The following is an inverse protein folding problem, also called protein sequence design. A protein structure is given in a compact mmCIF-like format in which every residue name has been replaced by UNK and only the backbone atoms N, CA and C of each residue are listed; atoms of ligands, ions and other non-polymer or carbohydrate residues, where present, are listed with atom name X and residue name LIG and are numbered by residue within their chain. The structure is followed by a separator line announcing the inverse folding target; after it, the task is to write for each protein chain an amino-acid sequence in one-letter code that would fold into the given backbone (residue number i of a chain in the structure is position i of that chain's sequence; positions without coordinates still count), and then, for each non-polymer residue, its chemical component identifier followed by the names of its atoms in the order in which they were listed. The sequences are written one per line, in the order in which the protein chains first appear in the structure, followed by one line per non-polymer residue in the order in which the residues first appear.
data_IF_680043886004
#
_entry.id   IF_680043886004
#
_cell.length_a   1.000
_cell.length_b   1.000
_cell.length_c   1.000
_cell.angle_alpha   90.00
_cell.angle_beta   90.00
_cell.angle_gamma   90.00
#
_symmetry.space_group_name_H-M   'P 1'
#
loop_
_entity.id
_entity.type
_entity.pdbx_description
1 polymer ?
#
# COMPACT_ATOMS: atom_id res chain seq x y z
N UNK A 1 -24.43 9.36 2.80
CA UNK A 1 -24.34 7.93 1.60
C UNK A 1 -22.75 7.61 2.72
N UNK A 2 -23.04 6.22 3.12
CA UNK A 2 -22.14 5.33 3.96
C UNK A 2 -20.76 5.39 3.25
N UNK A 3 -19.78 6.36 4.19
CA UNK A 3 -18.64 6.27 3.20
C UNK A 3 -17.55 5.16 4.10
N UNK A 4 -16.75 4.61 2.93
CA UNK A 4 -16.24 3.14 3.32
C UNK A 4 -15.21 3.42 4.08
N UNK A 5 -14.93 2.49 4.96
CA UNK A 5 -14.63 2.20 6.39
C UNK A 5 -12.90 2.00 5.98
N UNK A 6 -12.15 2.82 6.21
CA UNK A 6 -10.58 2.26 5.86
C UNK A 6 -10.53 1.70 7.39
N UNK A 7 -9.87 0.49 7.98
CA UNK A 7 -9.20 -0.27 8.49
C UNK A 7 -7.71 -0.68 8.34
N UNK A 8 -7.17 -0.33 9.41
CA UNK A 8 -5.77 -0.41 9.19
C UNK A 8 -5.66 -2.11 10.67
N UNK A 9 -4.78 -2.86 10.05
CA UNK A 9 -3.67 -3.57 11.07
C UNK A 9 -2.54 -4.21 11.21
N UNK A 10 -1.86 -4.72 11.76
CA UNK A 10 -0.74 -5.27 11.78
C UNK A 10 0.86 -3.96 12.11
N UNK A 11 1.97 -4.54 11.90
CA UNK A 11 3.08 -3.49 12.09
C UNK A 11 3.48 -2.87 10.68
N UNK A 12 3.05 -1.28 11.41
CA UNK A 12 3.61 -0.02 10.79
C UNK A 12 3.87 1.19 11.77
N UNK A 13 4.58 0.25 12.34
CA UNK A 13 5.65 1.08 13.71
C UNK A 13 6.73 2.09 12.69
N UNK A 14 6.30 2.19 11.77
CA UNK A 14 7.44 3.86 11.04
C UNK A 14 6.24 3.97 9.98
N UNK A 15 6.57 5.74 10.28
CA UNK A 15 5.88 6.29 9.27
C UNK A 15 4.84 5.70 9.02
N UNK A 16 3.77 5.55 9.76
CA UNK A 16 2.13 4.51 9.35
C UNK A 16 1.54 5.13 8.33
N UNK A 17 1.32 6.95 8.85
CA UNK A 17 0.94 7.75 8.20
C UNK A 17 1.09 7.69 6.84
N UNK A 18 2.63 7.85 6.08
CA UNK A 18 2.65 7.97 4.92
C UNK A 18 2.61 6.75 4.05
N UNK A 19 3.09 5.42 4.83
CA UNK A 19 2.57 4.05 4.21
C UNK A 19 1.56 3.46 3.87
N UNK A 20 0.31 4.11 5.08
CA UNK A 20 -0.72 4.12 4.84
C UNK A 20 -1.63 4.82 3.62
N UNK A 21 -1.01 5.96 3.24
CA UNK A 21 -1.33 6.35 1.77
C UNK A 21 -1.08 6.95 0.74
N UNK A 22 0.06 5.54 0.84
CA UNK A 22 0.78 5.15 -0.22
C UNK A 22 -0.15 4.01 -1.08
N UNK A 23 0.03 2.98 -0.02
CA UNK A 23 -1.04 1.88 0.01
C UNK A 23 -2.24 2.14 -0.26
N UNK A 24 -3.12 3.35 0.48
CA UNK A 24 -4.07 3.61 -0.27
C UNK A 24 -4.74 4.30 -1.64
N UNK A 25 -3.58 4.73 -1.82
CA UNK A 25 -3.22 5.15 -3.70
C UNK A 25 -3.17 4.19 -4.33
N UNK A 26 -2.50 2.90 -4.24
CA UNK A 26 -2.05 2.04 -4.58
C UNK A 26 -3.30 1.27 -5.15
N UNK A 27 -4.02 0.84 -3.90
CA UNK A 27 -4.98 0.21 -3.78
C UNK A 27 -6.38 0.70 -4.69
N UNK A 28 -6.37 2.10 -4.69
CA UNK A 28 -7.03 2.99 -5.52
C UNK A 28 -6.92 2.76 -7.10
N UNK A 29 -6.14 3.34 -7.33
CA UNK A 29 -5.62 3.30 -8.79
C UNK A 29 -5.78 1.45 -9.67
N UNK A 30 -5.00 0.59 -8.58
CA UNK A 30 -5.63 -0.65 -9.19
C UNK A 30 -7.36 -1.01 -9.23
N UNK A 31 -7.67 -0.90 -8.20
CA UNK A 31 -9.20 -1.20 -8.19
C UNK A 31 -9.92 -0.32 -9.10
N UNK A 32 -10.05 1.17 -9.76
CA UNK A 32 -10.31 1.84 -10.32
C UNK A 32 -9.85 1.88 -12.09
N UNK A 33 -8.81 1.36 -11.99
CA UNK A 33 -8.07 1.52 -12.89
C UNK A 33 -7.50 0.42 -13.83
N UNK A 34 -7.06 -0.67 -12.74
CA UNK A 34 -6.43 -2.23 -13.12
C UNK A 34 -5.02 -1.81 -13.52
N UNK A 35 -4.26 -0.79 -12.58
CA UNK A 35 -3.19 -0.45 -13.17
C UNK A 35 -2.18 -0.99 -11.90
N UNK A 36 -0.83 -1.74 -12.63
CA UNK A 36 0.18 -2.09 -11.11
C UNK A 36 1.74 -1.72 -11.91
N UNK A 37 2.64 -2.24 -10.52
CA UNK A 37 4.03 -1.79 -10.47
C UNK A 37 4.17 -0.22 -11.65
N UNK A 38 4.99 -0.31 -12.98
CA UNK A 38 5.37 1.00 -13.58
C UNK A 38 3.95 2.04 -13.62
N UNK A 39 2.99 1.11 -14.18
CA UNK A 39 1.70 2.09 -14.39
C UNK A 39 1.30 2.62 -13.21
N UNK A 40 1.63 3.08 -12.09
CA UNK A 40 1.22 3.59 -11.00
C UNK A 40 1.93 4.70 -11.10
N UNK A 41 1.94 5.97 -11.83
CA UNK A 41 2.62 7.33 -11.64
C UNK A 41 2.10 8.09 -10.47
N UNK A 42 0.97 8.30 -10.31
CA UNK A 42 0.64 8.89 -9.47
C UNK A 42 0.27 9.12 -8.20
N UNK A 43 1.12 8.20 -7.70
CA UNK A 43 0.93 8.09 -6.03
C UNK A 43 2.35 7.82 -5.48
N UNK A 44 3.51 8.50 -6.18
CA UNK A 44 4.28 9.12 -5.68
C UNK A 44 4.51 10.19 -4.74
N UNK A 45 3.75 10.99 -4.44
CA UNK A 45 3.32 11.63 -3.99
C UNK A 45 2.64 11.79 -2.26
N UNK A 46 1.60 10.55 -2.28
CA UNK A 46 0.21 10.07 -1.58
C UNK A 46 0.83 10.10 -0.16
N UNK A 47 1.79 10.02 -0.02
CA UNK A 47 2.41 10.30 1.59
C UNK A 47 2.44 10.94 2.28
N UNK A 48 2.78 12.17 1.84
CA UNK A 48 2.82 13.67 2.02
C UNK A 48 0.96 14.35 1.70
N UNK A 49 0.47 13.73 1.13
CA UNK A 49 -0.90 14.02 0.88
C UNK A 49 -2.30 13.93 1.79
N UNK A 50 -2.75 14.07 2.37
CA UNK A 50 -4.12 13.64 3.48
C UNK A 50 -5.33 13.66 2.38
N UNK A 51 -5.49 13.98 0.99
CA UNK A 51 -6.68 13.35 0.38
C UNK A 51 -6.63 11.67 0.45
N UNK A 52 -5.39 11.17 0.75
CA UNK A 52 -5.33 9.36 0.80
C UNK A 52 -6.06 9.24 2.39
N UNK A 53 -6.25 10.01 3.35
CA UNK A 53 -6.59 9.55 4.68
C UNK A 53 -8.09 9.16 4.29
N UNK A 54 -8.54 9.14 3.99
CA UNK A 54 -9.83 8.43 3.18
C UNK A 54 -10.12 7.37 1.91
N UNK A 55 -10.91 6.68 2.49
CA UNK A 55 -11.01 5.86 0.97
C UNK A 55 -11.21 6.11 0.16
N UNK A 56 -11.27 5.74 -1.38
CA UNK A 56 -10.74 6.07 -2.86
C UNK A 56 -11.46 5.19 -3.22
N UNK A 57 -11.44 3.65 -3.24
CA UNK A 57 -12.02 2.46 -3.70
C UNK A 57 -13.23 3.23 -4.57
N UNK A 58 -13.69 3.18 -5.81
CA UNK A 58 -14.77 2.97 -6.63
C UNK A 58 -15.67 1.93 -6.28
N UNK A 59 -16.33 1.40 -5.54
CA UNK A 59 -17.45 1.01 -5.27
C UNK A 59 -17.29 -0.35 -4.16
N UNK A 60 -16.44 0.19 -3.22
CA UNK A 60 -15.61 -0.97 -2.08
C UNK A 60 -16.51 -0.14 -1.08
N UNK A 61 -17.04 -0.80 0.27
CA UNK A 61 -17.75 -0.46 1.06
C UNK A 61 -16.76 -0.58 2.64
N UNK A 62 -15.81 -1.46 2.10
CA UNK A 62 -14.28 -1.65 3.03
C UNK A 62 -13.22 -1.85 2.39
N UNK A 63 -12.48 -0.75 3.14
CA UNK A 63 -10.47 -0.95 2.67
C UNK A 63 -10.12 -2.00 3.74
N UNK A 64 -9.39 -3.02 3.92
CA UNK A 64 -8.53 -3.26 4.99
C UNK A 64 -6.67 -2.71 4.38
N UNK A 65 -6.40 -2.58 5.09
CA UNK A 65 -4.72 -2.32 5.31
C UNK A 65 -3.67 -3.32 6.21
N UNK A 66 -3.35 -4.06 5.98
CA UNK A 66 -2.22 -4.59 6.68
C UNK A 66 -1.11 -4.67 6.34
N UNK A 67 -0.42 -4.02 7.20
CA UNK A 67 0.94 -4.25 7.04
C UNK A 67 1.89 -5.31 7.97
N UNK A 68 3.19 -5.43 7.54
CA UNK A 68 3.73 -6.52 8.22
C UNK A 68 5.43 -6.07 7.80
N UNK A 69 6.13 -5.82 8.85
CA UNK A 69 7.77 -6.11 8.82
C UNK A 69 8.42 -7.18 8.20
N UNK A 70 9.17 -7.10 7.26
CA UNK A 70 9.55 -8.61 6.99
C UNK A 70 11.54 -8.60 6.76
N UNK A 71 11.99 -9.52 6.96
CA UNK A 71 13.73 -9.65 7.07
C UNK A 71 14.04 -9.24 5.62
N UNK A 72 15.08 -7.92 6.02
CA UNK A 72 15.85 -7.57 4.73
C UNK A 72 16.15 -8.84 4.15
N UNK A 73 16.21 -8.86 2.51
CA UNK A 73 16.72 -9.79 1.86
C UNK A 73 18.27 -8.63 0.59
N UNK A 74 19.14 -9.20 0.76
CA UNK A 74 20.17 -8.45 -0.33
C UNK A 74 20.07 -8.91 -1.66
N UNK A 75 19.38 -10.01 -2.12
CA UNK A 75 18.94 -10.20 -3.26
C UNK A 75 17.57 -9.87 -4.27
N UNK A 76 16.98 -9.37 -2.87
CA UNK A 76 15.60 -8.24 -3.30
C UNK A 76 15.54 -7.07 -3.99
N UNK A 77 15.03 -6.52 -4.53
CA UNK A 77 14.89 -4.92 -4.31
C UNK A 77 14.04 -4.13 -3.56
N UNK A 78 13.01 -4.70 -3.56
CA UNK A 78 11.64 -4.88 -2.58
C UNK A 78 11.04 -5.87 -1.77
N UNK A 79 10.52 -5.59 -0.74
CA UNK A 79 9.61 -6.82 -0.18
C UNK A 79 8.94 -7.52 -0.87
N UNK A 80 8.53 -8.99 -0.36
CA UNK A 80 7.76 -10.24 -1.57
C UNK A 80 6.54 -9.54 -1.26
N UNK A 81 5.93 -9.16 -2.49
CA UNK A 81 4.67 -9.50 -2.22
C UNK A 81 4.03 -10.79 -1.55
N UNK A 82 2.44 -10.11 -1.13
CA UNK A 82 1.66 -10.79 0.08
C UNK A 82 0.21 -10.74 -1.31
N UNK A 83 -0.58 -11.85 -1.41
CA UNK A 83 -1.40 -12.19 -1.87
C UNK A 83 -1.56 -12.23 -3.87
N UNK A 84 -2.57 -12.48 -4.34
CA UNK A 84 -2.70 -12.11 -5.35
C UNK A 84 -2.02 -11.16 -6.30
N UNK A 85 -1.87 -10.57 -6.38
CA UNK A 85 -1.65 -8.96 -6.99
C UNK A 85 -0.67 -8.22 -6.50
N UNK A 86 0.60 -8.04 -7.14
CA UNK A 86 1.43 -6.98 -6.53
C UNK A 86 0.94 -5.45 -7.00
N UNK A 87 1.48 -4.72 -6.46
CA UNK A 87 0.36 -3.27 -7.02
C UNK A 87 1.74 -2.50 -6.97
N UNK A 88 2.38 -2.13 -6.33
CA UNK A 88 3.84 -1.26 -6.22
C UNK A 88 4.86 -1.11 -5.20
N UNK A 89 6.51 -1.02 -5.44
CA UNK A 89 7.06 -0.74 -4.61
C UNK A 89 7.59 0.54 -4.57
N UNK A 90 7.85 1.00 -3.16
CA UNK A 90 8.86 2.39 -2.99
C UNK A 90 9.56 2.25 -1.66
N UNK A 91 10.78 3.13 -2.24
CA UNK A 91 11.83 3.37 -1.41
C UNK A 91 11.16 4.72 -0.63
N UNK A 92 10.60 4.82 0.40
CA UNK A 92 10.14 5.78 1.18
C UNK A 92 11.09 6.74 1.72
N UNK A 93 11.10 7.38 1.15
CA UNK A 93 11.96 8.49 1.59
C UNK A 93 13.56 8.35 0.72
N UNK A 94 13.56 7.60 -0.27
CA UNK A 94 15.05 7.64 -1.20
C UNK A 94 15.49 6.09 -0.57
N UNK A 95 16.51 6.13 -1.59
CA UNK A 95 17.21 4.60 -1.40
C UNK A 95 18.62 4.60 -0.78
N UNK A 96 18.01 5.47 0.52
CA UNK A 96 19.21 4.98 1.62
C UNK A 96 19.08 3.97 2.50
N UNK A 97 20.12 4.14 3.19
CA UNK A 97 20.57 2.91 4.60
C UNK A 97 19.62 3.78 5.69
N UNK A 98 18.65 3.02 6.66
CA UNK A 98 17.31 3.64 7.42
C UNK A 98 16.11 3.53 6.92
N UNK A 99 16.05 4.14 5.51
CA UNK A 99 14.88 4.45 4.94
C UNK A 99 14.47 2.97 4.49
N UNK A 100 13.00 2.87 4.45
CA UNK A 100 12.36 1.16 4.09
C UNK A 100 11.62 1.48 3.13
N UNK A 101 11.77 0.26 2.52
CA UNK A 101 10.90 -0.17 1.36
C UNK A 101 10.03 -1.10 1.88
N UNK A 102 8.62 -0.64 1.20
CA UNK A 102 7.55 -1.37 0.89
C UNK A 102 6.97 -2.02 -0.35
N UNK A 103 6.50 -2.98 0.11
CA UNK A 103 6.09 -3.70 -1.28
C UNK A 103 4.27 -3.47 -0.85
N UNK A 104 3.45 -2.67 -1.64
CA UNK A 104 1.99 -2.53 -1.45
C UNK A 104 1.70 -4.04 -2.66
N UNK A 105 0.75 -4.55 -1.79
CA UNK A 105 -0.29 -6.49 -2.53
C UNK A 105 -1.26 -6.14 -2.28
N UNK A 106 -2.52 -6.62 -3.26
CA UNK A 106 -3.58 -7.39 -2.73
C UNK A 106 -3.67 -8.29 -2.10
N UNK A 107 -4.28 -9.16 -0.93
CA UNK A 107 -4.68 -10.08 -0.31
C UNK A 107 -6.11 -10.71 -1.28
N UNK A 108 -7.39 -10.12 -1.15
CA UNK A 108 -8.57 -10.43 -1.41
C UNK A 108 -9.36 -9.01 -2.04
N UNK A 109 -9.64 -9.53 -3.15
CA UNK A 109 -10.94 -8.18 -3.60
C UNK A 109 -12.25 -9.18 -3.86
N UNK A 110 -13.21 -8.17 -3.72
CA UNK A 110 -14.89 -8.41 -4.32
C UNK A 110 -15.69 -8.55 -3.12
N UNK A 111 -17.17 -8.95 -3.17
CA UNK A 111 -18.01 -8.43 -2.10
C UNK A 111 -18.18 -7.45 -1.30
N UNK A 112 -17.54 -6.14 -2.07
CA UNK A 112 -17.53 -4.96 -1.56
C UNK A 112 -16.57 -4.74 -0.92
N UNK A 113 -15.35 -5.32 -0.85
CA UNK A 113 -14.38 -4.52 -0.31
C UNK A 113 -12.62 -5.06 -0.52
N UNK A 114 -11.86 -4.61 -0.34
CA UNK A 114 -10.58 -4.63 -1.03
C UNK A 114 -9.38 -4.74 0.64
N UNK A 115 -8.49 -6.03 0.69
CA UNK A 115 -7.67 -6.12 2.00
C UNK A 115 -6.41 -6.08 0.68
N UNK A 116 -5.76 -4.98 1.69
CA UNK A 116 -4.22 -4.92 0.73
C UNK A 116 -3.04 -5.14 1.82
N UNK A 117 -2.06 -5.65 1.13
CA UNK A 117 -0.66 -5.89 2.19
C UNK A 117 0.39 -5.17 1.97
N UNK A 118 0.88 -4.51 3.21
CA UNK A 118 1.98 -3.96 2.85
C UNK A 118 3.06 -4.78 3.62
N UNK A 119 4.23 -4.93 2.85
CA UNK A 119 5.35 -5.77 3.65
C UNK A 119 6.20 -4.92 3.44
N UNK A 120 6.95 -4.40 4.47
CA UNK A 120 8.40 -3.58 4.44
C UNK A 120 9.55 -3.79 5.39
N UNK A 121 10.45 -3.76 4.76
CA UNK A 121 12.06 -3.67 5.22
C UNK A 121 12.43 -2.59 5.15
N UNK A 122 14.05 -2.28 6.49
CA UNK A 122 14.68 -1.24 6.18
C UNK A 122 16.18 -1.15 5.50
N UNK A 123 16.34 -0.57 4.51
CA UNK A 123 18.19 -1.13 3.80
C UNK A 123 18.79 -0.56 4.28
#
# INVERSE_FOLDING_TARGET
MAQAAMSYGGDFSWRSTEVKRLANCAASDWSNNSRSGSQITGCGSAGSNSYWDSDHLVGASVHTINGRKVGYRSDQSCPPARGFKYLKCWYVGGKTKGNPVITVSVISYGSGGMDTAVDWYYL
#
